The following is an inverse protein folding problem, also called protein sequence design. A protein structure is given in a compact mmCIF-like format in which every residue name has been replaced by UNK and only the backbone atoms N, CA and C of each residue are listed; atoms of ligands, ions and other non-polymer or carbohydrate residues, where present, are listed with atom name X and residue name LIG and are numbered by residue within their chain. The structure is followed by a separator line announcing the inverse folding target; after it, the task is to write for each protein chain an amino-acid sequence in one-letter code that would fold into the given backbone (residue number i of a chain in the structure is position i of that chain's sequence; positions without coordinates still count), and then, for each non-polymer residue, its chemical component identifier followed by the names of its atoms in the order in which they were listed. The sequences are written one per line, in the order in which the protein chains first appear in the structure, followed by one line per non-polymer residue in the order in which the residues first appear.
data_IF_038042358690
#
_entry.id   IF_038042358690
#
_cell.length_a   1.000
_cell.length_b   1.000
_cell.length_c   1.000
_cell.angle_alpha   90.00
_cell.angle_beta   90.00
_cell.angle_gamma   90.00
#
_symmetry.space_group_name_H-M   'P 1'
#
loop_
_entity.id
_entity.type
_entity.pdbx_description
1 polymer ?
#
# COMPACT_ATOMS: atom_id res chain seq x y z
N UNK A 1 -5.10 0.10 30.99
CA UNK A 1 -5.05 -0.94 29.41
C UNK A 1 -6.39 -2.15 30.23
N UNK A 2 -7.50 -2.05 28.90
CA UNK A 2 -8.70 -2.77 28.90
C UNK A 2 -8.13 -4.32 29.22
N UNK A 3 -8.36 -4.96 30.56
CA UNK A 3 -8.62 -6.16 30.00
C UNK A 3 -9.82 -7.18 29.78
N UNK A 4 -9.13 -8.20 28.71
CA UNK A 4 -10.38 -8.87 28.09
C UNK A 4 -9.38 -9.40 26.75
N UNK A 5 -10.12 -10.70 26.37
CA UNK A 5 -9.15 -11.48 25.20
C UNK A 5 -9.49 -10.85 24.09
N UNK A 6 -8.55 -10.52 23.08
CA UNK A 6 -8.80 -10.60 21.68
C UNK A 6 -10.01 -10.50 20.93
N UNK A 7 -10.66 -9.39 19.92
CA UNK A 7 -11.63 -9.60 19.25
C UNK A 7 -11.07 -10.90 17.91
N UNK A 8 -12.10 -11.74 18.21
CA UNK A 8 -11.21 -13.33 17.71
C UNK A 8 -11.99 -12.99 15.99
N UNK A 9 -11.09 -14.05 14.78
CA UNK A 9 -11.73 -14.61 13.86
C UNK A 9 -13.03 -15.29 13.74
N UNK A 10 -13.65 -16.01 14.52
CA UNK A 10 -14.59 -16.45 14.92
C UNK A 10 -15.87 -15.86 15.13
N UNK A 11 -15.58 -14.42 15.97
CA UNK A 11 -16.93 -13.40 16.39
C UNK A 11 -16.60 -11.80 14.78
N UNK A 12 -15.85 -12.36 13.96
CA UNK A 12 -15.99 -11.55 12.91
C UNK A 12 -16.93 -12.44 11.85
N UNK A 13 -16.47 -13.62 12.11
CA UNK A 13 -17.30 -14.59 10.80
C UNK A 13 -18.32 -15.43 11.45
N UNK A 14 -18.92 -14.78 12.64
CA UNK A 14 -20.32 -15.52 13.16
C UNK A 14 -20.99 -14.07 13.07
N UNK A 15 -20.35 -12.73 12.23
CA UNK A 15 -21.09 -12.19 11.82
C UNK A 15 -21.65 -11.88 10.24
N UNK A 16 -22.53 -10.79 9.39
CA UNK A 16 -22.74 -11.18 7.90
C UNK A 16 -21.29 -10.59 7.10
N UNK A 17 -20.46 -9.92 8.22
CA UNK A 17 -19.48 -9.15 7.46
C UNK A 17 -18.53 -9.71 6.04
N UNK A 18 -18.66 -8.63 5.11
CA UNK A 18 -17.95 -9.02 3.85
C UNK A 18 -17.55 -7.89 3.16
N UNK A 19 -16.41 -7.65 2.47
CA UNK A 19 -15.71 -7.16 1.51
C UNK A 19 -15.73 -7.27 0.32
N UNK A 20 -15.62 -6.86 -0.85
CA UNK A 20 -15.03 -7.36 -1.70
C UNK A 20 -14.72 -6.44 -3.24
N UNK A 21 -13.71 -6.95 -3.93
CA UNK A 21 -13.17 -5.90 -5.02
C UNK A 21 -13.50 -6.76 -6.41
N UNK A 22 -14.01 -5.98 -7.50
CA UNK A 22 -14.36 -6.27 -8.33
C UNK A 22 -13.96 -5.47 -9.50
N UNK A 23 -12.75 -6.07 -10.31
CA UNK A 23 -12.38 -5.16 -11.35
C UNK A 23 -13.03 -5.80 -12.90
N UNK A 24 -13.54 -4.54 -13.59
CA UNK A 24 -13.46 -5.01 -15.06
C UNK A 24 -12.22 -4.75 -15.77
N UNK A 25 -11.77 -5.56 -16.29
CA UNK A 25 -10.77 -5.66 -17.25
C UNK A 25 -10.69 -6.74 -18.29
N UNK A 26 -10.57 -5.30 -19.43
CA UNK A 26 -11.10 -5.27 -21.09
C UNK A 26 -13.21 -6.48 -21.41
N UNK A 27 -13.88 -5.64 -20.30
CA UNK A 27 -15.02 -6.56 -20.38
C UNK A 27 -15.46 -7.83 -19.43
N UNK A 28 -13.91 -8.38 -19.00
CA UNK A 28 -14.33 -9.11 -18.33
C UNK A 28 -14.42 -8.93 -16.47
N UNK A 29 -15.19 -9.72 -16.07
CA UNK A 29 -15.47 -9.13 -14.41
C UNK A 29 -14.52 -10.38 -13.67
N UNK A 30 -13.31 -9.75 -13.18
CA UNK A 30 -12.73 -10.64 -12.23
C UNK A 30 -13.15 -9.99 -10.37
N UNK A 31 -12.97 -11.13 -9.37
CA UNK A 31 -13.45 -10.64 -8.13
C UNK A 31 -12.96 -11.22 -7.14
N UNK A 32 -12.82 -10.73 -6.08
CA UNK A 32 -12.05 -11.74 -4.91
C UNK A 32 -12.99 -10.81 -3.55
N UNK A 33 -13.17 -11.62 -2.58
CA UNK A 33 -13.62 -11.30 -1.35
C UNK A 33 -13.30 -11.73 -0.19
N UNK A 34 -13.06 -11.04 1.00
CA UNK A 34 -12.54 -10.79 1.83
C UNK A 34 -13.08 -11.94 2.86
N UNK A 35 -14.64 -12.19 3.23
CA UNK A 35 -15.00 -13.16 3.84
C UNK A 35 -14.55 -14.69 3.77
N UNK A 36 -14.46 -14.81 2.27
CA UNK A 36 -14.33 -16.24 1.42
C UNK A 36 -12.55 -16.70 2.22
N UNK A 37 -11.46 -15.54 1.52
CA UNK A 37 -10.00 -16.05 2.39
C UNK A 37 -10.22 -15.66 3.84
N UNK A 38 -10.90 -15.07 4.55
CA UNK A 38 -11.01 -15.17 6.35
C UNK A 38 -10.96 -16.73 6.40
N UNK A 39 -12.12 -17.06 5.85
CA UNK A 39 -12.95 -18.74 6.19
C UNK A 39 -11.74 -19.56 5.93
N UNK A 40 -11.29 -19.45 4.90
CA UNK A 40 -10.07 -20.36 4.40
C UNK A 40 -9.01 -20.38 5.68
N UNK A 41 -8.74 -19.36 5.93
CA UNK A 41 -7.52 -18.70 6.71
C UNK A 41 -8.15 -19.79 8.14
N UNK A 42 -9.51 -19.26 8.63
CA UNK A 42 -9.39 -19.99 10.13
C UNK A 42 -10.06 -21.67 10.12
N UNK A 43 -10.22 -22.10 9.02
CA UNK A 43 -10.23 -23.06 8.72
C UNK A 43 -8.71 -23.92 8.77
N UNK A 44 -7.80 -23.72 8.44
CA UNK A 44 -6.32 -23.71 8.21
C UNK A 44 -5.72 -23.49 9.30
N UNK A 45 -6.34 -22.79 10.19
CA UNK A 45 -5.58 -22.11 11.62
C UNK A 45 -3.95 -21.21 10.51
N UNK A 46 -4.03 -20.83 9.64
CA UNK A 46 -3.17 -20.24 9.03
C UNK A 46 -2.87 -18.78 9.42
N UNK A 47 -3.59 -17.92 10.08
CA UNK A 47 -3.36 -16.79 10.35
C UNK A 47 -2.21 -16.95 11.58
N UNK A 48 -1.32 -15.43 11.56
CA UNK A 48 -0.12 -15.72 12.62
C UNK A 48 0.37 -13.87 12.08
N UNK A 49 0.66 -13.70 13.15
CA UNK A 49 1.96 -12.30 12.92
C UNK A 49 2.53 -13.17 11.26
N UNK A 50 3.02 -11.40 11.03
CA UNK A 50 3.99 -11.80 9.71
C UNK A 50 3.50 -12.85 8.79
N UNK A 51 2.61 -13.55 8.86
CA UNK A 51 1.98 -14.16 7.91
C UNK A 51 1.02 -14.09 6.12
N UNK A 52 2.21 -14.11 4.83
CA UNK A 52 1.99 -14.10 4.46
C UNK A 52 0.18 -14.22 3.20
N UNK A 53 -0.52 -15.17 4.15
CA UNK A 53 -2.00 -15.79 3.58
C UNK A 53 -3.17 -14.75 4.54
N UNK A 54 -2.82 -14.99 5.89
CA UNK A 54 -3.51 -14.21 6.90
C UNK A 54 -2.05 -13.43 7.75
N UNK A 55 -2.19 -12.11 8.05
CA UNK A 55 -1.51 -11.56 8.46
C UNK A 55 -2.03 -11.10 10.11
N UNK A 56 -1.95 -11.22 10.93
CA UNK A 56 -2.50 -10.89 12.58
C UNK A 56 -1.71 -9.44 12.96
N UNK A 57 -2.21 -8.40 12.12
CA UNK A 57 -1.93 -7.31 12.21
C UNK A 57 -2.11 -6.58 14.17
N UNK A 58 -3.50 -6.68 14.23
CA UNK A 58 -3.78 -6.21 15.56
C UNK A 58 -4.19 -7.51 16.54
N UNK A 59 -3.92 -7.45 17.47
CA UNK A 59 -4.84 -8.42 18.38
C UNK A 59 -4.88 -7.65 19.81
N UNK A 60 -6.14 -7.24 20.23
CA UNK A 60 -6.32 -6.97 21.52
C UNK A 60 -7.90 -6.70 22.34
N UNK A 61 -8.12 -6.42 22.83
CA UNK A 61 -9.81 -6.37 23.32
C UNK A 61 -10.65 -5.12 23.25
N UNK A 62 -10.19 -4.43 22.32
CA UNK A 62 -10.83 -3.35 21.56
C UNK A 62 -11.03 -3.26 20.25
N UNK A 63 -10.07 -3.90 19.76
CA UNK A 63 -9.69 -4.06 18.25
C UNK A 63 -8.79 -5.38 17.60
N UNK A 64 -9.23 -6.10 16.93
CA UNK A 64 -8.13 -7.07 16.21
C UNK A 64 -8.05 -6.44 14.47
N UNK A 65 -6.76 -7.30 14.70
CA UNK A 65 -6.87 -6.50 12.52
C UNK A 65 -6.36 -7.74 12.11
N UNK A 66 -7.32 -8.25 10.77
CA UNK A 66 -6.62 -9.51 9.86
C UNK A 66 -5.84 -8.68 8.44
N UNK A 67 -5.09 -9.16 7.75
CA UNK A 67 -4.37 -8.72 6.02
C UNK A 67 -4.48 -9.86 5.69
N UNK A 68 -5.98 -10.07 4.67
CA UNK A 68 -6.00 -11.25 3.83
C UNK A 68 -5.68 -10.95 2.20
N UNK A 69 -5.15 -11.92 1.65
CA UNK A 69 -5.40 -11.58 0.18
C UNK A 69 -5.37 -12.45 -0.88
N UNK A 70 -6.00 -12.32 -1.84
CA UNK A 70 -6.13 -13.28 -2.92
C UNK A 70 -6.08 -12.39 -4.44
N UNK A 71 -5.64 -13.92 -5.27
CA UNK A 71 -5.93 -13.60 -7.21
C UNK A 71 -7.36 -12.81 -6.94
N UNK A 72 -7.77 -12.40 -8.09
CA UNK A 72 -9.34 -11.99 -8.98
C UNK A 72 -9.56 -13.12 -9.53
N UNK A 73 -10.34 -13.69 -9.56
CA UNK A 73 -10.94 -14.51 -10.58
C UNK A 73 -12.13 -14.33 -10.85
N UNK A 74 -12.55 -14.85 -12.11
CA UNK A 74 -13.49 -14.67 -13.14
C UNK A 74 -14.53 -15.88 -12.61
N UNK A 75 -15.58 -15.31 -13.25
CA UNK A 75 -16.88 -16.58 -13.43
C UNK A 75 -16.66 -17.97 -13.77
N UNK A 76 -15.50 -18.02 -14.98
CA UNK A 76 -15.10 -19.23 -15.41
C UNK A 76 -13.92 -19.63 -14.64
N UNK A 77 -14.00 -19.03 -13.57
CA UNK A 77 -12.15 -19.55 -12.83
C UNK A 77 -10.65 -18.96 -13.13
N UNK A 78 -10.78 -18.26 -14.35
CA UNK A 78 -9.70 -18.14 -14.86
C UNK A 78 -8.84 -16.68 -13.93
N UNK A 79 -7.99 -16.81 -13.17
CA UNK A 79 -7.40 -15.87 -11.99
C UNK A 79 -6.49 -14.35 -13.07
N UNK A 80 -6.84 -13.49 -12.56
CA UNK A 80 -5.71 -12.50 -12.90
C UNK A 80 -4.51 -12.93 -12.66
N UNK A 81 -3.17 -12.24 -13.67
CA UNK A 81 -2.01 -12.80 -12.89
C UNK A 81 -0.84 -11.42 -12.41
N UNK A 82 -2.04 -10.23 -12.70
CA UNK A 82 -1.20 -9.23 -12.50
C UNK A 82 -1.50 -8.75 -11.28
N UNK A 83 -2.85 -8.38 -11.12
CA UNK A 83 -3.46 -7.88 -9.68
C UNK A 83 -3.63 -8.99 -8.68
N UNK A 84 -2.89 -8.79 -7.84
CA UNK A 84 -3.61 -8.78 -6.04
C UNK A 84 -4.28 -8.00 -5.41
N UNK A 85 -5.27 -8.53 -4.60
CA UNK A 85 -6.12 -7.95 -3.48
C UNK A 85 -5.75 -7.90 -2.45
N UNK A 86 -5.80 -7.19 -1.35
CA UNK A 86 -5.16 -7.39 0.38
C UNK A 86 -6.63 -6.63 0.53
N UNK A 87 -7.23 -7.49 1.57
CA UNK A 87 -8.16 -6.46 2.86
C UNK A 87 -7.80 -6.79 4.15
N UNK A 88 -6.93 -5.68 4.71
CA UNK A 88 -6.84 -5.07 6.07
C UNK A 88 -8.09 -5.19 6.48
N UNK A 89 -8.54 -6.48 7.66
CA UNK A 89 -9.90 -6.28 7.89
C UNK A 89 -9.71 -5.96 9.55
N UNK A 90 -9.88 -4.34 10.20
CA UNK A 90 -10.02 -3.91 11.63
C UNK A 90 -11.40 -4.30 12.03
N UNK A 91 -11.66 -5.21 13.02
CA UNK A 91 -12.69 -5.09 13.35
C UNK A 91 -12.62 -4.35 15.31
N UNK A 92 -13.75 -3.69 15.46
CA UNK A 92 -13.36 -3.52 16.67
C UNK A 92 -14.92 -4.46 17.67
N UNK A 93 -14.47 -3.98 18.93
CA UNK A 93 -15.25 -4.67 19.86
C UNK A 93 -16.22 -4.07 20.32
N UNK A 94 -17.78 -4.62 19.69
CA UNK A 94 -19.22 -3.79 20.48
C UNK A 94 -18.83 -3.67 21.89
N UNK A 95 -20.60 -2.59 22.08
CA UNK A 95 -20.91 -2.75 23.45
C UNK A 95 -21.08 -3.69 24.58
N UNK A 96 -21.68 -4.83 23.89
CA UNK A 96 -22.10 -5.96 24.52
C UNK A 96 -20.78 -7.16 24.22
N UNK A 97 -20.39 -7.46 25.38
CA UNK A 97 -19.19 -8.34 25.76
C UNK A 97 -19.05 -10.01 24.13
N UNK A 98 -18.14 -10.02 23.56
CA UNK A 98 -18.31 -10.74 22.65
C UNK A 98 -18.68 -10.73 21.47
N UNK A 99 -19.25 -9.01 21.21
CA UNK A 99 -19.92 -9.10 19.75
C UNK A 99 -18.98 -8.30 19.25
N UNK A 100 -18.83 -7.99 17.79
CA UNK A 100 -18.53 -7.03 16.78
C UNK A 100 -18.99 -5.70 16.49
N UNK A 101 -18.59 -4.68 16.95
CA UNK A 101 -19.39 -2.87 16.83
C UNK A 101 -19.40 -2.47 15.17
N UNK A 102 -17.94 -2.47 14.87
CA UNK A 102 -17.88 -1.82 13.84
C UNK A 102 -16.32 -2.57 12.74
N UNK A 103 -16.83 -2.85 11.61
CA UNK A 103 -15.30 -3.20 11.09
C UNK A 103 -14.84 -1.96 10.15
N UNK A 104 -13.85 -1.82 9.75
CA UNK A 104 -12.95 -1.08 9.25
C UNK A 104 -12.26 -2.05 8.25
N UNK A 105 -12.43 -1.35 6.97
CA UNK A 105 -11.51 -2.19 6.00
C UNK A 105 -10.83 -1.35 4.93
N UNK A 106 -9.45 -1.49 4.60
CA UNK A 106 -8.46 -1.43 3.92
C UNK A 106 -8.19 -2.15 2.50
N UNK A 107 -9.06 -2.04 1.48
CA UNK A 107 -8.81 -2.92 0.26
C UNK A 107 -7.72 -2.36 -0.74
N UNK A 108 -6.66 -2.96 -0.63
CA UNK A 108 -5.57 -2.59 -0.97
C UNK A 108 -5.32 -3.23 -2.63
N UNK A 109 -5.10 -2.27 -3.86
CA UNK A 109 -5.20 -2.96 -5.31
C UNK A 109 -3.69 -3.14 -5.41
N UNK A 110 -3.17 -3.87 -6.10
CA UNK A 110 -1.51 -4.13 -5.87
C UNK A 110 -1.25 -5.11 -7.34
N UNK A 111 -0.58 -4.00 -7.91
CA UNK A 111 0.49 -4.81 -8.91
C UNK A 111 2.08 -5.05 -8.77
N UNK A 112 2.22 -5.51 -7.61
CA UNK A 112 3.32 -5.31 -6.61
C UNK A 112 4.61 -6.81 -7.54
N UNK A 113 4.32 -7.81 -8.55
CA UNK A 113 4.49 -9.01 -8.00
C UNK A 113 6.28 -8.54 -8.64
N UNK A 114 7.44 -8.70 -7.58
CA UNK A 114 8.69 -8.57 -8.70
C UNK A 114 9.22 -9.31 -9.69
N UNK A 115 9.06 -10.43 -9.58
CA UNK A 115 9.62 -11.25 -10.45
C UNK A 115 8.60 -11.89 -12.06
N UNK A 116 7.44 -11.00 -11.68
CA UNK A 116 6.31 -11.67 -13.35
C UNK A 116 6.69 -10.62 -14.01
N UNK A 117 6.38 -11.19 -15.58
CA UNK A 117 6.15 -10.07 -16.04
C UNK A 117 5.45 -8.86 -16.01
N UNK A 118 6.06 -7.80 -16.20
CA UNK A 118 5.69 -6.67 -16.23
C UNK A 118 4.25 -6.40 -17.50
N UNK A 119 2.93 -5.73 -16.47
CA UNK A 119 1.72 -5.47 -17.20
C UNK A 119 1.40 -4.37 -16.75
N UNK A 120 0.49 -3.55 -17.74
CA UNK A 120 -0.73 -2.20 -17.02
C UNK A 120 -1.62 -2.79 -17.19
N UNK A 121 -2.44 -3.32 -16.46
CA UNK A 121 -4.19 -3.41 -16.80
C UNK A 121 -4.60 -2.19 -16.97
N UNK A 122 -5.45 -1.91 -17.77
CA UNK A 122 -6.37 -1.30 -17.82
C UNK A 122 -7.79 -1.57 -17.08
N UNK A 123 -9.32 -0.95 -15.75
CA UNK A 123 -9.91 -1.21 -15.19
C UNK A 123 -10.65 -0.30 -14.62
N UNK A 124 -11.98 -0.61 -14.90
CA UNK A 124 -12.67 -0.26 -13.50
C UNK A 124 -12.81 -0.92 -12.47
N UNK A 125 -12.42 -0.64 -11.28
CA UNK A 125 -12.60 -1.48 -9.87
C UNK A 125 -14.42 -0.79 -8.83
N UNK A 126 -14.50 -1.31 -8.75
CA UNK A 126 -16.22 -1.41 -7.56
C UNK A 126 -15.47 -2.00 -6.43
N UNK A 127 -15.61 -1.80 -5.30
CA UNK A 127 -15.09 -1.84 -4.13
C UNK A 127 -16.51 -1.90 -3.12
N UNK A 128 -16.43 -2.49 -1.95
CA UNK A 128 -17.26 -2.47 -1.41
C UNK A 128 -16.96 -3.42 0.02
N UNK A 129 -17.66 -3.06 1.00
CA UNK A 129 -17.81 -3.60 2.30
C UNK A 129 -19.39 -3.43 2.86
N UNK A 130 -20.20 -4.78 2.64
CA UNK A 130 -21.44 -4.27 2.96
C UNK A 130 -22.04 -3.25 2.49
N UNK A 131 -22.71 -3.00 2.69
CA UNK A 131 -23.24 -1.57 1.60
C UNK A 131 -22.67 -0.05 1.58
N UNK A 132 -21.51 0.15 1.90
CA UNK A 132 -20.58 0.68 1.32
C UNK A 132 -20.04 0.29 -0.01
N UNK A 133 -19.61 1.18 -0.78
CA UNK A 133 -19.37 1.17 -2.08
C UNK A 133 -18.36 2.39 -2.58
N UNK A 134 -17.88 1.92 -3.35
CA UNK A 134 -16.63 2.83 -4.21
C UNK A 134 -16.78 2.38 -5.40
N UNK A 135 -16.54 3.01 -6.25
CA UNK A 135 -15.98 2.78 -8.07
C UNK A 135 -15.03 3.53 -8.44
N UNK A 136 -13.96 3.24 -8.88
CA UNK A 136 -12.84 3.91 -9.59
C UNK A 136 -13.35 4.67 -10.51
N UNK A 137 -12.43 5.73 -11.14
CA UNK A 137 -12.62 6.11 -12.55
C UNK A 137 -12.41 5.01 -13.54
N UNK A 138 -12.00 5.04 -14.64
CA UNK A 138 -10.90 4.22 -15.00
C UNK A 138 -9.35 4.62 -14.75
N UNK A 139 -8.88 3.50 -14.43
CA UNK A 139 -7.30 3.37 -14.56
C UNK A 139 -6.10 2.31 -15.42
N UNK A 140 -5.18 3.26 -15.11
CA UNK A 140 -4.26 2.05 -16.11
C UNK A 140 -3.27 2.09 -14.74
N UNK A 141 -2.88 1.09 -14.69
CA UNK A 141 -2.23 0.65 -13.48
C UNK A 141 -0.87 -0.10 -13.94
N UNK A 142 0.16 1.12 -13.56
CA UNK A 142 1.62 -0.12 -13.79
C UNK A 142 2.03 -0.52 -13.21
N UNK A 143 3.40 -1.32 -13.54
CA UNK A 143 3.78 -2.16 -12.86
C UNK A 143 4.94 -1.74 -11.72
N UNK A 144 4.63 -2.41 -10.61
CA UNK A 144 4.91 -2.04 -8.93
C UNK A 144 4.59 -1.03 -8.46
N UNK A 145 3.25 -0.61 -8.99
CA UNK A 145 2.13 0.20 -8.08
C UNK A 145 1.07 -0.12 -7.17
N UNK A 146 0.50 0.47 -6.44
CA UNK A 146 -0.75 0.14 -5.94
C UNK A 146 -1.79 1.49 -5.08
N UNK A 147 -2.80 0.86 -5.18
CA UNK A 147 -3.99 1.84 -4.19
C UNK A 147 -4.28 1.09 -3.01
N UNK A 148 -5.38 2.24 -2.54
CA UNK A 148 -5.96 1.88 -1.79
C UNK A 148 -7.88 2.42 -1.49
N UNK A 149 -8.74 1.70 -0.63
CA UNK A 149 -9.53 2.80 -0.34
C UNK A 149 -10.04 1.96 0.88
N UNK A 150 -10.41 2.90 1.52
CA UNK A 150 -10.79 2.40 3.36
C UNK A 150 -12.41 2.68 3.07
N UNK A 151 -12.75 1.21 3.33
CA UNK A 151 -14.49 1.12 3.25
C UNK A 151 -14.93 0.94 4.90
N UNK A 152 -15.91 1.59 5.52
CA UNK A 152 -16.40 1.12 7.19
C UNK A 152 -17.81 0.23 6.38
N UNK A 153 -17.66 -0.93 7.16
CA UNK A 153 -18.55 -2.07 7.25
C UNK A 153 -20.49 -1.37 7.26
N UNK A 154 -20.79 -1.25 6.01
CA UNK A 154 -22.33 -0.76 6.22
C UNK A 154 -22.47 1.11 6.04
N UNK A 155 -21.33 1.92 5.91
CA UNK A 155 -21.06 2.87 6.05
C UNK A 155 -21.13 3.50 7.70
N UNK A 156 -20.45 2.52 8.16
CA UNK A 156 -20.97 2.95 9.97
C UNK A 156 -19.32 3.55 10.57
N UNK A 157 -18.96 4.11 9.38
CA UNK A 157 -17.98 5.08 9.84
C UNK A 157 -17.97 6.23 11.44
N UNK A 158 -17.02 5.89 11.92
CA UNK A 158 -17.54 7.00 13.06
C UNK A 158 -17.17 8.23 13.13
N UNK A 159 -17.90 9.49 13.25
CA UNK A 159 -17.97 10.95 12.53
C UNK A 159 -17.12 11.45 13.95
N UNK A 160 -16.07 10.99 13.83
CA UNK A 160 -15.03 11.55 14.92
C UNK A 160 -13.24 11.41 14.39
N UNK A 161 -12.49 12.61 14.78
CA UNK A 161 -11.36 12.72 14.12
C UNK A 161 -10.47 12.34 15.69
N UNK A 162 -9.35 11.70 15.68
CA UNK A 162 -8.90 10.96 17.06
C UNK A 162 -7.39 11.85 16.96
N UNK A 163 -7.30 13.25 17.18
CA UNK A 163 -6.43 14.06 17.42
C UNK A 163 -5.43 13.80 18.15
N UNK A 164 -4.10 13.60 17.54
CA UNK A 164 -2.57 13.01 18.14
C UNK A 164 -1.69 13.92 18.97
N UNK A 165 -1.93 13.73 20.05
CA UNK A 165 -0.80 14.63 20.83
C UNK A 165 0.32 14.71 19.69
N UNK A 166 0.34 15.87 19.07
CA UNK A 166 1.67 16.07 18.33
C UNK A 166 3.23 16.62 18.82
N UNK A 167 2.74 17.37 20.17
CA UNK A 167 3.86 17.59 20.93
C UNK A 167 4.76 16.23 22.13
N UNK A 168 3.48 15.75 22.36
CA UNK A 168 4.17 14.57 22.68
C UNK A 168 5.30 13.59 21.42
N UNK A 169 4.56 13.62 20.82
CA UNK A 169 5.12 12.54 19.24
C UNK A 169 6.87 13.77 19.05
N UNK A 170 6.94 15.43 19.00
CA UNK A 170 8.03 15.64 18.99
C UNK A 170 8.73 15.38 20.32
N UNK A 171 8.08 15.53 21.75
CA UNK A 171 8.83 14.93 22.70
C UNK A 171 9.91 13.87 23.30
N UNK A 172 9.23 13.08 22.66
CA UNK A 172 9.63 11.81 22.75
C UNK A 172 10.86 11.14 21.85
N UNK A 173 11.01 12.15 20.47
CA UNK A 173 12.00 12.03 19.98
C UNK A 173 11.75 11.31 18.29
N UNK A 174 10.37 10.41 18.05
CA UNK A 174 9.99 10.00 17.58
C UNK A 174 10.07 10.68 15.79
N UNK A 175 10.44 12.03 16.00
CA UNK A 175 10.44 12.87 15.17
C UNK A 175 11.12 14.24 15.62
N UNK A 176 11.67 14.74 14.13
CA UNK A 176 12.65 16.34 14.86
C UNK A 176 11.81 17.07 15.29
N UNK A 177 12.12 17.92 16.13
CA UNK A 177 11.39 19.37 16.87
C UNK A 177 11.26 20.03 15.47
N UNK A 178 9.95 20.59 15.56
CA UNK A 178 9.60 21.77 14.20
C UNK A 178 9.70 22.75 15.15
N UNK A 179 9.93 23.84 14.46
CA UNK A 179 9.48 25.70 14.88
C UNK A 179 8.11 25.73 15.02
N UNK A 180 6.97 26.09 16.24
CA UNK A 180 6.02 25.94 16.49
C UNK A 180 5.27 27.60 16.01
N UNK A 181 4.81 26.96 14.59
CA UNK A 181 3.93 28.22 14.21
C UNK A 181 2.67 27.28 13.74
N UNK A 182 1.84 28.61 13.60
CA UNK A 182 0.53 28.14 13.52
C UNK A 182 -0.04 28.52 12.06
N UNK A 183 -0.50 28.04 11.06
CA UNK A 183 -1.17 28.36 10.08
C UNK A 183 -2.72 29.23 10.00
N UNK A 184 -2.49 29.62 9.12
CA UNK A 184 -3.47 30.73 9.05
C UNK A 184 -4.96 30.04 8.57
N UNK A 185 -5.95 30.09 8.58
CA UNK A 185 -7.38 29.84 7.92
C UNK A 185 -7.55 29.42 6.54
N UNK A 186 -6.79 30.85 5.66
CA UNK A 186 -6.48 30.55 4.52
C UNK A 186 -5.73 29.67 3.79
N UNK A 187 -4.42 29.56 4.18
CA UNK A 187 -3.51 28.07 4.10
C UNK A 187 -4.43 26.70 4.33
N UNK A 188 -5.02 26.27 5.59
CA UNK A 188 -5.51 25.55 6.30
C UNK A 188 -7.21 24.80 4.81
N UNK A 189 -7.83 26.25 4.87
CA UNK A 189 -8.66 25.74 3.84
C UNK A 189 -8.86 25.58 2.28
N UNK A 190 -7.39 26.19 1.87
CA UNK A 190 -6.64 25.83 0.82
C UNK A 190 -5.86 24.35 0.21
N UNK A 191 -5.58 23.73 1.17
CA UNK A 191 -5.27 21.90 1.62
C UNK A 191 -5.91 20.94 0.60
N UNK A 192 -5.24 20.04 0.01
CA UNK A 192 -5.90 19.13 -0.76
C UNK A 192 -6.70 17.98 0.51
N UNK A 193 -7.90 17.91 0.48
CA UNK A 193 -8.59 16.92 1.45
C UNK A 193 -8.28 15.19 1.05
N UNK A 194 -8.27 14.79 -0.36
CA UNK A 194 -8.05 13.20 -0.60
C UNK A 194 -6.95 13.20 -2.14
N UNK A 195 -7.21 11.90 -2.44
CA UNK A 195 -6.23 11.77 -3.55
C UNK A 195 -6.74 10.32 -4.29
N UNK A 196 -7.12 10.55 -5.47
CA UNK A 196 -7.61 10.11 -6.56
C UNK A 196 -6.71 8.34 -6.71
N UNK A 197 -7.09 7.55 -6.89
CA UNK A 197 -6.11 6.63 -7.19
C UNK A 197 -5.17 6.40 -8.29
N UNK A 198 -4.23 6.12 -7.75
CA UNK A 198 -3.26 6.79 -8.67
C UNK A 198 -2.92 7.55 -9.40
N UNK A 199 -3.45 8.79 -8.89
CA UNK A 199 -2.77 10.45 -9.03
C UNK A 199 -1.61 10.32 -8.46
N UNK A 200 -0.60 11.33 -8.66
CA UNK A 200 0.54 11.95 -7.77
C UNK A 200 0.06 12.71 -6.83
N UNK A 201 -0.72 13.41 -6.61
CA UNK A 201 -1.09 14.40 -5.83
C UNK A 201 -0.08 15.56 -6.13
N UNK A 202 0.00 16.13 -5.05
CA UNK A 202 1.15 17.19 -4.35
C UNK A 202 2.64 16.18 -4.38
N UNK A 203 2.66 15.15 -5.09
CA UNK A 203 3.71 15.05 -5.49
C UNK A 203 4.32 14.94 -6.38
N UNK A 204 5.89 15.24 -6.49
CA UNK A 204 6.24 15.79 -8.20
C UNK A 204 6.46 14.52 -8.42
N UNK A 205 6.18 14.75 -10.26
CA UNK A 205 6.04 13.41 -11.00
C UNK A 205 7.09 12.85 -11.41
N UNK A 206 8.18 13.55 -11.25
CA UNK A 206 9.92 12.76 -11.32
C UNK A 206 10.79 13.18 -10.04
N UNK A 207 10.60 12.84 -9.06
CA UNK A 207 11.63 12.99 -8.39
C UNK A 207 13.02 13.79 -7.92
N UNK A 208 13.34 13.35 -9.52
CA UNK A 208 15.09 13.73 -9.82
C UNK A 208 14.84 15.22 -10.31
N UNK A 209 13.31 16.11 -10.49
CA UNK A 209 13.48 17.32 -10.81
C UNK A 209 14.34 17.87 -9.73
N UNK A 210 14.96 19.74 -10.30
CA UNK A 210 15.82 20.31 -9.79
C UNK A 210 14.84 20.80 -9.07
N UNK A 211 15.41 21.79 -7.89
CA UNK A 211 15.02 22.85 -6.77
C UNK A 211 14.40 22.27 -6.06
N UNK A 212 13.58 23.40 -4.77
CA UNK A 212 13.07 22.99 -4.12
C UNK A 212 11.50 22.32 -4.07
N UNK A 213 11.03 21.32 -3.42
CA UNK A 213 9.95 20.87 -3.68
C UNK A 213 9.23 20.39 -2.39
N UNK A 214 7.79 19.93 -2.26
CA UNK A 214 6.91 20.09 -1.19
C UNK A 214 7.40 18.66 -0.25
N UNK A 215 7.83 17.36 -1.03
CA UNK A 215 8.17 16.46 -0.66
C UNK A 215 9.46 16.15 0.03
N UNK A 216 10.42 16.88 -0.29
CA UNK A 216 11.71 17.54 0.36
C UNK A 216 12.07 17.42 1.35
N UNK A 217 13.01 16.84 2.26
CA UNK A 217 12.83 17.22 3.85
C UNK A 217 12.95 15.93 4.68
N UNK A 218 13.70 16.40 6.04
CA UNK A 218 13.34 15.00 6.79
C UNK A 218 11.74 15.05 7.16
N UNK A 219 10.82 15.44 6.95
CA UNK A 219 9.71 15.25 6.46
C UNK A 219 9.07 16.06 5.85
N UNK A 220 8.18 15.80 4.55
CA UNK A 220 7.77 16.50 3.31
C UNK A 220 6.77 17.44 4.31
N UNK A 221 6.69 18.34 3.74
CA UNK A 221 5.79 19.37 3.76
C UNK A 221 4.54 19.37 4.37
N UNK A 222 3.46 18.64 3.75
CA UNK A 222 1.95 17.88 4.11
C UNK A 222 2.23 17.45 5.69
N UNK A 223 3.24 16.26 5.97
CA UNK A 223 3.47 15.62 6.97
C UNK A 223 3.87 17.10 8.08
N UNK A 224 4.51 17.32 7.98
CA UNK A 224 5.53 18.29 9.05
C UNK A 224 4.28 19.44 9.23
N UNK A 225 3.46 19.67 8.26
CA UNK A 225 2.68 20.80 8.76
C UNK A 225 1.40 20.02 9.90
N UNK A 226 1.39 18.84 9.60
CA UNK A 226 0.22 18.29 11.27
C UNK A 226 1.15 17.58 12.23
N UNK A 227 2.27 17.94 12.01
CA UNK A 227 3.43 17.38 13.03
C UNK A 227 2.87 18.91 13.51
N UNK A 228 3.39 19.61 12.79
CA UNK A 228 3.10 21.55 13.94
C UNK A 228 1.81 21.78 14.08
N UNK A 229 0.92 21.17 13.77
CA UNK A 229 -0.62 22.11 13.95
C UNK A 229 -1.76 20.88 13.19
N UNK A 230 -2.12 20.08 14.23
CA UNK A 230 -2.46 18.78 13.52
C UNK A 230 -3.95 18.91 13.57
N UNK A 231 -4.59 20.22 12.77
CA UNK A 231 -6.04 19.96 12.23
C UNK A 231 -6.55 19.04 11.49
N UNK A 232 -7.60 19.03 11.25
CA UNK A 232 -8.14 17.58 10.23
C UNK A 232 -7.65 17.74 9.60
N UNK A 233 -7.33 18.84 8.69
CA UNK A 233 -7.42 19.55 7.28
C UNK A 233 -5.93 19.01 6.99
N UNK A 234 -4.87 19.25 8.09
CA UNK A 234 -3.39 18.93 8.15
C UNK A 234 -3.24 17.33 7.80
N UNK A 235 -3.97 16.69 8.66
CA UNK A 235 -4.44 15.46 8.79
C UNK A 235 -4.23 14.75 7.59
N UNK A 236 -5.72 15.40 6.77
CA UNK A 236 -6.13 14.60 5.35
C UNK A 236 -4.91 15.21 4.45
N UNK A 237 -4.04 16.06 4.04
CA UNK A 237 -3.29 16.39 3.36
C UNK A 237 -2.13 15.92 3.67
N UNK A 238 -2.02 15.27 4.69
CA UNK A 238 -0.88 14.09 5.15
C UNK A 238 -1.19 12.53 4.43
N UNK A 239 -2.35 12.78 4.45
CA UNK A 239 -2.28 10.78 3.99
C UNK A 239 -2.81 11.22 2.42
N UNK A 240 -3.48 11.63 1.88
CA UNK A 240 -4.10 12.34 0.12
C UNK A 240 -2.37 11.90 -0.02
N UNK A 241 -1.20 12.75 0.14
CA UNK A 241 0.15 12.52 -0.24
C UNK A 241 0.95 11.40 -0.07
N UNK A 242 0.61 10.83 1.10
CA UNK A 242 1.14 9.89 1.14
C UNK A 242 0.37 8.58 0.63
N UNK A 243 -1.03 8.61 0.32
CA UNK A 243 -1.56 7.57 -0.74
C UNK A 243 -1.11 7.73 -2.08
N UNK A 244 -0.59 8.80 -2.65
CA UNK A 244 -0.49 9.17 -3.46
C UNK A 244 1.47 8.33 -4.19
N UNK A 245 1.93 7.91 -2.93
CA UNK A 245 3.13 7.24 -3.19
C UNK A 245 3.18 6.22 -4.07
N UNK A 246 1.56 5.41 -3.49
CA UNK A 246 1.50 4.03 -4.56
C UNK A 246 1.66 4.13 -6.20
N UNK A 247 1.36 5.38 -6.74
CA UNK A 247 1.85 5.76 -8.15
C UNK A 247 2.79 5.45 -8.33
N UNK A 248 4.39 5.39 -7.71
CA UNK A 248 5.60 5.03 -8.03
C UNK A 248 5.66 3.36 -7.89
N UNK A 249 6.70 3.03 -9.30
CA UNK A 249 7.00 2.06 -9.41
C UNK A 249 8.41 1.38 -8.72
N UNK A 250 7.86 0.95 -7.08
CA UNK A 250 8.73 1.13 -6.23
C UNK A 250 8.48 0.28 -5.27
N UNK A 251 7.18 -0.73 -5.64
CA UNK A 251 6.94 -1.92 -4.54
C UNK A 251 7.03 -3.29 -5.49
N UNK A 252 8.15 -3.60 -4.92
CA UNK A 252 8.11 -4.95 -5.61
C UNK A 252 8.35 -6.19 -4.40
N UNK A 253 7.48 -6.47 -4.36
CA UNK A 253 6.84 -7.93 -3.60
C UNK A 253 7.41 -8.88 -3.83
N UNK A 254 8.18 -10.00 -3.38
CA UNK A 254 8.07 -11.12 -3.38
C UNK A 254 7.11 -12.09 -3.00
N UNK A 255 6.66 -12.64 -3.93
CA UNK A 255 5.50 -13.26 -3.72
C UNK A 255 5.68 -14.59 -2.97
N UNK A 256 6.77 -15.49 -2.69
CA UNK A 256 7.07 -16.35 -2.30
C UNK A 256 6.52 -15.88 -0.49
N UNK A 257 7.24 -14.81 -0.11
CA UNK A 257 7.43 -14.42 1.37
C UNK A 257 6.25 -13.33 1.46
N UNK A 258 5.71 -12.96 0.50
CA UNK A 258 4.39 -12.05 0.84
C UNK A 258 4.81 -10.84 1.44
N UNK A 259 6.07 -10.44 1.02
CA UNK A 259 6.90 -9.27 1.64
C UNK A 259 7.57 -8.49 0.30
N UNK A 260 7.87 -6.99 0.71
CA UNK A 260 8.68 -6.31 -0.01
C UNK A 260 9.91 -7.31 -0.19
N UNK A 261 10.63 -7.22 -1.50
CA UNK A 261 11.76 -8.24 -2.00
C UNK A 261 12.94 -7.32 -0.70
N UNK A 262 13.79 -8.65 -0.35
CA UNK A 262 15.08 -8.67 0.22
C UNK A 262 16.13 -8.96 -0.25
N UNK A 263 17.44 -8.26 -0.52
CA UNK A 263 18.64 -8.66 -0.60
C UNK A 263 19.28 -9.85 -0.33
N UNK A 264 18.75 -10.07 0.87
CA UNK A 264 18.98 -11.60 2.37
C UNK A 264 18.41 -12.10 1.15
N UNK A 265 17.67 -12.58 0.44
CA UNK A 265 16.97 -13.77 -0.41
C UNK A 265 16.94 -13.29 -1.54
N UNK A 266 17.22 -12.39 -1.98
CA UNK A 266 17.41 -12.25 -3.58
C UNK A 266 18.95 -11.26 -3.62
N UNK A 267 19.86 -11.68 -3.13
CA UNK A 267 21.40 -10.91 -3.11
C UNK A 267 21.58 -10.65 -4.65
N UNK A 268 21.34 -10.92 -5.66
CA UNK A 268 21.85 -10.75 -7.29
C UNK A 268 19.96 -9.63 -7.56
N UNK A 269 19.31 -9.24 -7.08
CA UNK A 269 18.09 -8.60 -7.39
C UNK A 269 19.34 -7.20 -7.32
N UNK A 270 18.94 -6.54 -8.53
CA UNK A 270 19.66 -5.35 -8.76
C UNK A 270 18.38 -3.94 -9.67
N UNK A 271 18.78 -2.86 -9.68
CA UNK A 271 18.00 -1.57 -10.62
C UNK A 271 18.91 -0.81 -11.03
N UNK A 272 20.25 -0.55 -10.27
CA UNK A 272 21.21 0.30 -10.81
C UNK A 272 22.01 -0.49 -11.75
N UNK A 273 22.65 -1.67 -11.15
CA UNK A 273 23.35 -2.61 -12.10
C UNK A 273 22.39 -3.37 -12.84
N UNK A 274 21.52 -3.08 -12.99
CA UNK A 274 20.20 -3.91 -13.82
C UNK A 274 20.99 -4.47 -15.01
N UNK A 275 21.39 -3.32 -16.01
CA UNK A 275 21.92 -3.72 -17.55
C UNK A 275 23.14 -4.53 -17.28
N UNK A 276 24.20 -4.98 -16.33
CA UNK A 276 24.97 -5.68 -16.62
C UNK A 276 24.32 -7.44 -16.41
N UNK A 277 23.62 -7.49 -14.94
CA UNK A 277 22.68 -8.31 -14.68
C UNK A 277 22.21 -9.00 -15.76
N UNK A 278 21.37 -8.38 -16.76
CA UNK A 278 20.71 -8.85 -17.84
C UNK A 278 21.50 -9.55 -18.90
N UNK A 279 22.62 -8.56 -19.19
CA UNK A 279 23.88 -9.46 -20.24
C UNK A 279 24.56 -10.16 -19.64
N UNK A 280 24.71 -10.11 -18.65
CA UNK A 280 25.66 -11.70 -17.91
C UNK A 280 24.68 -13.08 -17.65
N UNK A 281 22.94 -12.95 -17.33
CA UNK A 281 21.91 -13.70 -16.86
C UNK A 281 21.62 -14.72 -17.84
N UNK A 282 21.82 -14.39 -19.55
CA UNK A 282 21.95 -15.79 -20.45
C UNK A 282 23.26 -16.38 -20.70
N UNK A 283 24.42 -15.88 -20.08
CA UNK A 283 26.05 -16.38 -20.26
C UNK A 283 26.28 -18.13 -20.21
N UNK A 284 24.97 -18.79 -18.90
CA UNK A 284 25.32 -20.01 -18.68
C UNK A 284 26.56 -20.16 -17.74
N UNK A 285 27.42 -18.93 -17.23
CA UNK A 285 28.23 -19.19 -16.04
C UNK A 285 27.58 -19.55 -14.48
N UNK A 286 28.14 -19.48 -13.56
CA UNK A 286 27.97 -19.57 -12.26
C UNK A 286 27.02 -18.16 -11.88
N UNK A 287 28.03 -17.29 -12.39
CA UNK A 287 27.28 -15.87 -12.03
C UNK A 287 25.88 -15.53 -12.54
N UNK A 288 26.00 -15.67 -14.04
CA UNK A 288 24.90 -15.27 -14.98
C UNK A 288 23.81 -16.50 -14.29
N UNK A 289 23.62 -17.68 -14.05
CA UNK A 289 22.73 -18.58 -13.22
C UNK A 289 22.53 -17.67 -11.93
N UNK A 290 23.04 -16.87 -10.95
CA UNK A 290 22.97 -16.58 -10.25
C UNK A 290 21.95 -14.88 -10.37
N UNK A 291 22.35 -14.26 -11.05
CA UNK A 291 21.72 -13.13 -11.72
C UNK A 291 20.35 -13.34 -12.22
N UNK A 292 20.08 -14.36 -12.96
CA UNK A 292 19.02 -14.56 -13.69
C UNK A 292 17.83 -15.49 -12.95
N UNK A 293 18.15 -15.49 -11.77
CA UNK A 293 17.34 -16.28 -10.77
C UNK A 293 16.59 -14.87 -10.24
N UNK A 294 17.44 -14.07 -10.02
CA UNK A 294 16.81 -12.83 -9.08
C UNK A 294 16.55 -11.42 -10.26
N UNK A 295 16.81 -11.58 -11.36
CA UNK A 295 16.69 -10.86 -12.36
C UNK A 295 15.09 -10.31 -12.27
N UNK A 296 14.64 -9.12 -12.07
CA UNK A 296 13.68 -8.08 -11.97
C UNK A 296 13.37 -8.10 -14.00
N UNK A 297 11.92 -8.54 -14.10
CA UNK A 297 11.79 -8.41 -15.60
C UNK A 297 11.77 -6.59 -16.13
N UNK A 298 12.34 -6.17 -17.23
CA UNK A 298 11.88 -4.72 -17.25
C UNK A 298 11.10 -4.63 -18.39
N UNK A 299 10.33 -3.47 -18.40
CA UNK A 299 8.69 -3.28 -19.35
C UNK A 299 9.38 -3.63 -20.76
N UNK A 300 8.09 -3.86 -21.88
CA UNK A 300 8.05 -4.44 -22.57
C UNK A 300 7.33 -3.32 -23.88
N UNK A 301 7.58 -3.01 -24.95
CA UNK A 301 6.51 -1.92 -25.89
C UNK A 301 5.48 -2.72 -25.96
N UNK A 302 4.14 -1.91 -25.62
CA UNK A 302 2.89 -2.56 -25.61
C UNK A 302 1.92 -1.22 -26.24
N UNK A 303 0.31 -0.96 -26.01
CA UNK A 303 -0.40 -0.40 -26.24
C UNK A 303 0.06 0.85 -25.63
N UNK A 304 0.60 0.95 -24.18
CA UNK A 304 0.38 1.61 -22.55
C UNK A 304 2.11 2.10 -22.96
N UNK A 305 2.73 1.42 -22.82
CA UNK A 305 4.32 1.84 -22.73
C UNK A 305 4.64 1.32 -24.54
N UNK A 306 4.95 3.03 -24.93
CA UNK A 306 5.58 2.71 -26.24
C UNK A 306 7.05 2.69 -26.12
N UNK A 307 7.33 3.34 -25.32
CA UNK A 307 8.77 3.52 -25.22
C UNK A 307 9.43 3.67 -23.96
N UNK A 308 9.80 1.70 -24.08
CA UNK A 308 10.48 0.71 -22.89
C UNK A 308 11.77 1.10 -23.38
N UNK A 309 12.52 1.98 -22.50
CA UNK A 309 14.15 1.51 -22.09
C UNK A 309 14.32 0.31 -21.92
N UNK A 310 15.29 -0.23 -22.45
CA UNK A 310 16.47 -1.32 -22.64
C UNK A 310 17.69 -1.01 -22.35
N UNK A 311 18.26 0.06 -22.25
CA UNK A 311 19.89 0.10 -21.65
C UNK A 311 19.82 0.32 -20.12
N UNK A 312 18.82 0.47 -19.59
CA UNK A 312 18.63 0.76 -18.19
C UNK A 312 17.71 -0.18 -17.53
N UNK A 313 17.38 -0.50 -16.28
CA UNK A 313 15.89 -0.74 -15.67
C UNK A 313 14.79 0.13 -16.43
N UNK A 314 13.75 -0.34 -16.03
CA UNK A 314 12.54 0.66 -16.40
C UNK A 314 11.52 -0.21 -16.49
N UNK A 315 10.78 0.70 -16.60
CA UNK A 315 8.73 0.38 -15.81
C UNK A 315 7.49 0.81 -17.15
N UNK A 316 8.29 1.62 -17.31
CA UNK A 316 7.13 2.32 -18.42
C UNK A 316 6.66 3.33 -17.90
N UNK A 317 6.60 3.61 -16.18
CA UNK A 317 5.94 4.28 -15.34
C UNK A 317 6.48 5.71 -15.43
N UNK A 318 5.11 7.15 -15.97
CA UNK A 318 5.74 8.22 -16.22
C UNK A 318 5.98 8.61 -14.76
N UNK A 319 5.75 8.27 -13.81
CA UNK A 319 6.01 8.41 -12.48
C UNK A 319 7.39 7.76 -12.04
N UNK A 320 8.38 8.75 -11.37
CA UNK A 320 9.97 8.49 -11.56
C UNK A 320 9.92 8.82 -9.89
N UNK A 321 10.45 7.47 -8.98
CA UNK A 321 11.07 7.59 -8.12
C UNK A 321 12.60 7.78 -8.08
N UNK A 322 13.06 8.58 -7.62
CA UNK A 322 14.69 8.75 -7.25
C UNK A 322 14.96 8.86 -5.68
N UNK A 323 16.47 8.22 -6.09
CA UNK A 323 16.99 8.09 -4.48
C UNK A 323 17.43 8.87 -3.74
N UNK A 324 18.03 10.24 -4.25
CA UNK A 324 18.80 11.50 -3.82
C UNK A 324 17.52 12.09 -3.23
N UNK A 325 16.37 11.97 -3.74
CA UNK A 325 15.45 13.02 -2.90
C UNK A 325 13.94 11.81 -2.08
N UNK A 326 14.72 11.18 -1.61
CA UNK A 326 13.34 10.26 -0.94
C UNK A 326 13.12 11.72 0.85
N UNK A 327 11.67 11.32 0.48
CA UNK A 327 11.00 11.98 1.71
C UNK A 327 11.27 10.67 3.08
N UNK A 328 10.57 11.11 4.11
CA UNK A 328 10.42 9.88 5.23
C UNK A 328 8.89 9.74 4.86
N UNK A 329 8.70 9.43 3.80
CA UNK A 329 7.47 8.51 3.18
C UNK A 329 6.11 8.39 3.89
N UNK A 330 5.68 7.33 4.30
CA UNK A 330 5.15 7.14 5.22
C UNK A 330 4.89 7.02 6.71
N UNK A 331 6.23 6.93 7.38
CA UNK A 331 6.45 7.05 8.47
C UNK A 331 5.46 7.59 9.97
N UNK A 332 5.40 9.13 9.79
CA UNK A 332 4.41 9.62 10.58
C UNK A 332 2.76 9.28 10.21
N UNK A 333 2.43 9.02 8.67
CA UNK A 333 1.41 8.61 8.42
C UNK A 333 0.99 7.33 9.06
N UNK A 334 1.75 6.02 9.23
CA UNK A 334 1.94 4.49 10.16
C UNK A 334 1.79 4.91 11.28
N UNK A 335 2.74 5.81 12.07
CA UNK A 335 2.79 5.77 13.63
C UNK A 335 0.92 6.57 14.08
N UNK A 336 0.68 7.59 13.41
CA UNK A 336 -0.88 8.11 13.16
C UNK A 336 -2.03 6.68 13.35
N UNK A 337 -2.12 6.39 12.34
CA UNK A 337 -3.18 5.49 12.09
C UNK A 337 -3.17 3.88 12.16
N UNK A 338 -1.79 3.68 12.68
CA UNK A 338 -1.68 1.82 12.91
C UNK A 338 -1.78 1.49 11.63
N UNK A 339 -2.11 1.67 10.20
CA UNK A 339 -1.92 1.39 9.37
C UNK A 339 -1.19 0.37 8.72
N UNK A 340 -1.36 -0.73 8.32
CA UNK A 340 -1.06 -2.02 7.45
C UNK A 340 -0.39 -1.35 6.14
N UNK A 341 -1.31 -0.62 5.00
CA UNK A 341 -1.07 0.04 3.95
C UNK A 341 0.36 0.87 4.55
N UNK A 342 0.69 1.67 5.12
CA UNK A 342 1.19 2.78 5.39
C UNK A 342 2.37 1.67 6.04
N UNK A 343 2.42 1.04 6.56
CA UNK A 343 3.64 0.21 7.27
C UNK A 343 4.47 0.00 5.72
N UNK A 344 3.85 -0.81 5.22
CA UNK A 344 3.98 -1.54 3.91
C UNK A 344 4.82 -0.41 2.61
N UNK A 345 3.78 0.57 3.47
CA UNK A 345 4.88 1.16 1.53
C UNK A 345 6.12 1.73 2.40
N UNK A 346 6.65 2.03 4.14
CA UNK A 346 7.59 2.25 4.73
C UNK A 346 8.78 0.88 4.41
N UNK A 347 8.29 -0.15 4.54
CA UNK A 347 8.78 -1.18 3.83
C UNK A 347 9.30 -1.65 2.41
N UNK A 348 8.48 -0.97 1.91
CA UNK A 348 8.89 -1.00 0.16
C UNK A 348 9.77 -0.10 -0.16
N UNK A 349 9.92 1.33 0.71
CA UNK A 349 10.45 2.20 -0.03
C UNK A 349 12.31 1.65 1.13
N UNK A 350 12.47 1.24 1.72
CA UNK A 350 13.44 0.37 2.48
C UNK A 350 13.86 -0.56 1.39
N UNK A 351 12.72 -1.53 0.55
CA UNK A 351 13.22 -2.49 -0.09
C UNK A 351 13.80 -2.14 -1.09
N UNK A 352 13.16 -0.92 -1.53
CA UNK A 352 13.57 -0.15 -2.77
C UNK A 352 14.80 0.19 -2.90
N UNK A 353 15.67 0.66 -1.62
CA UNK A 353 16.66 1.28 -1.01
C UNK A 353 17.62 0.09 -1.11
N UNK A 354 17.31 -1.11 -0.80
CA UNK A 354 18.25 -2.29 -0.66
C UNK A 354 18.55 -2.73 -2.13
N UNK A 355 17.66 -2.69 -3.07
CA UNK A 355 17.74 -3.17 -4.52
C UNK A 355 18.40 -2.06 -5.53
N UNK A 356 18.24 -1.13 -4.99
CA UNK A 356 19.14 0.32 -5.80
C UNK A 356 20.43 -0.52 -5.13
N UNK A 357 21.63 -1.27 -5.47
CA UNK A 357 22.73 -1.75 -5.28
C UNK A 357 23.48 -2.15 -6.41
#
# INVERSE_FOLDING_TARGET
MARGAPVSLSQLLATNYDAKASLNIGGTIYSVNARGLLQAADLSGSCGTWERQCNVWLAGPLTSEWVVNGPLTSANGATNPNIRIYFAVRAYAGTTPGTVGSVRTDIIVENTSAFAPQAQPQYTATLTSGSASFTSPALTQYAYTRWHQVLWWNNAQPQVYLQQDTQYIQASGAVSRYMNLRPDEAFLSGLRQSCAPLDNCDQTKAMSNVGAQPAIGPLPRWTSVYIVYPDVRAYNWMIANTDALGTYSIHYRDQQTGWPTSIRRHPYATIIGWAYAHAVAPTGTATGTLYKADLLPGCVNNSIVTTCGTAWYSTGNPYAWDNAHQPAESYVPYMVTGSYYYMSELAFGASHNEIWS
#
